data_IF_881488677076
#
_entry.id   IF_881488677076
#
_cell.length_a   1.000
_cell.length_b   1.000
_cell.length_c   1.000
_cell.angle_alpha   90.00
_cell.angle_beta   90.00
_cell.angle_gamma   90.00
#
_symmetry.space_group_name_H-M   'P 1'
#
loop_
_entity.id
_entity.type
_entity.pdbx_description
1 polymer ?
#
# COMPACT_ATOMS: atom_id res chain seq x y z
N UNK A 1 -6.13 -7.95 -19.18
CA UNK A 1 -4.94 -7.29 -18.28
C UNK A 1 -4.65 -7.32 -17.02
N UNK A 2 -4.12 -7.51 -16.32
CA UNK A 2 -3.80 -7.28 -14.72
C UNK A 2 -3.19 -5.91 -14.30
N UNK A 3 -3.01 -6.53 -12.92
CA UNK A 3 -2.40 -4.70 -12.54
C UNK A 3 -1.11 -4.21 -12.89
N UNK A 4 -0.07 -5.27 -13.29
CA UNK A 4 0.94 -4.91 -13.79
C UNK A 4 0.89 -4.19 -15.57
N UNK A 5 0.09 -4.61 -16.28
CA UNK A 5 -0.25 -4.07 -17.39
C UNK A 5 -0.90 -2.67 -17.15
N UNK A 6 -1.71 -2.57 -15.76
CA UNK A 6 -2.54 -1.26 -15.27
C UNK A 6 -1.90 0.07 -15.04
N UNK A 7 -0.78 -0.39 -13.76
CA UNK A 7 -0.29 0.86 -12.82
C UNK A 7 1.36 0.15 -13.37
N UNK A 8 1.75 1.36 -13.72
CA UNK A 8 3.54 1.91 -14.55
C UNK A 8 4.07 2.06 -13.15
N UNK A 9 3.38 3.16 -12.13
CA UNK A 9 4.28 3.83 -11.33
C UNK A 9 3.31 3.06 -10.15
N UNK A 10 3.85 1.89 -9.75
CA UNK A 10 3.60 1.29 -9.01
C UNK A 10 4.44 1.53 -7.92
N UNK A 11 3.72 1.71 -6.80
CA UNK A 11 4.72 2.18 -5.47
C UNK A 11 5.07 1.08 -3.95
N UNK A 12 4.80 -0.34 -4.77
CA UNK A 12 5.28 -1.72 -3.45
C UNK A 12 4.19 -1.19 -3.01
N UNK A 13 3.31 -0.55 -2.49
CA UNK A 13 2.48 -0.52 -0.91
C UNK A 13 1.93 -1.76 -0.56
N UNK A 14 1.51 -2.93 -1.79
CA UNK A 14 1.70 -4.37 -1.39
C UNK A 14 -0.15 -4.37 -1.08
N UNK A 15 -0.64 -3.64 -1.44
CA UNK A 15 -2.78 -3.81 -1.42
C UNK A 15 -2.61 -4.70 -2.08
N UNK A 16 -2.08 -4.62 -3.65
CA UNK A 16 -2.78 -5.91 -4.28
C UNK A 16 -2.52 -7.38 -3.82
N UNK A 17 -1.45 -7.45 -2.82
CA UNK A 17 -1.24 -8.95 -2.43
C UNK A 17 -2.50 -8.98 -1.23
N UNK A 18 -2.67 -8.53 -0.53
CA UNK A 18 -4.20 -8.01 0.77
C UNK A 18 -5.26 -8.36 -0.17
N UNK A 19 -5.58 -7.26 -1.48
CA UNK A 19 -6.64 -7.93 -1.39
C UNK A 19 -7.01 -8.91 -2.95
N UNK A 20 -5.79 -10.13 -3.74
CA UNK A 20 -5.79 -11.12 -3.63
C UNK A 20 -6.59 -12.44 -2.65
N UNK A 21 -7.93 -12.70 -3.31
CA UNK A 21 -8.48 -13.02 -2.52
C UNK A 21 -7.89 -14.72 -3.21
N UNK A 22 -7.22 -15.44 -4.05
CA UNK A 22 -6.56 -16.55 -4.44
C UNK A 22 -4.87 -16.78 -3.87
N UNK A 23 -4.87 -15.31 -3.51
CA UNK A 23 -2.90 -15.57 -3.27
C UNK A 23 -1.95 -15.70 -3.68
N UNK A 24 -2.32 -15.08 -5.14
CA UNK A 24 -1.49 -16.04 -6.50
C UNK A 24 -0.30 -14.60 -6.28
N UNK A 25 -0.49 -12.78 -5.69
CA UNK A 25 0.26 -12.26 -5.93
C UNK A 25 1.82 -11.92 -4.56
N UNK A 26 2.71 -12.12 -5.14
CA UNK A 26 4.16 -11.66 -4.54
C UNK A 26 4.59 -10.49 -4.96
N UNK A 27 5.63 -10.29 -3.40
CA UNK A 27 6.29 -8.84 -3.73
C UNK A 27 7.45 -9.10 -4.54
N UNK A 28 7.86 -8.61 -5.78
CA UNK A 28 10.05 -9.06 -6.21
C UNK A 28 9.82 -7.53 -6.53
N UNK A 29 11.71 -7.32 -6.37
CA UNK A 29 12.32 -6.75 -6.87
C UNK A 29 13.10 -6.85 -8.35
N UNK A 30 12.45 -5.54 -8.93
CA UNK A 30 13.22 -5.82 -10.29
C UNK A 30 14.38 -5.50 -10.75
N UNK A 31 14.94 -5.42 -11.73
CA UNK A 31 16.31 -5.13 -12.30
C UNK A 31 17.46 -3.43 -11.42
N UNK A 32 16.10 -2.95 -11.47
CA UNK A 32 16.49 -1.27 -10.94
C UNK A 32 16.02 -1.34 -9.21
N UNK A 33 15.66 -2.37 -8.70
CA UNK A 33 15.18 -2.39 -7.55
C UNK A 33 13.90 -1.95 -6.96
N UNK A 34 13.18 -1.72 -7.83
CA UNK A 34 12.05 -1.14 -7.50
C UNK A 34 10.47 -2.83 -7.06
N UNK A 35 10.22 -2.52 -6.01
CA UNK A 35 9.47 -3.40 -5.58
C UNK A 35 8.21 -3.17 -6.33
N UNK A 36 8.13 -5.02 -7.10
CA UNK A 36 6.52 -5.12 -8.19
C UNK A 36 5.73 -6.01 -7.43
N UNK A 37 4.66 -6.06 -7.73
CA UNK A 37 3.89 -7.89 -8.20
C UNK A 37 4.09 -8.58 -9.08
N UNK A 38 4.37 -9.74 -8.72
CA UNK A 38 4.49 -10.75 -9.45
C UNK A 38 3.35 -11.67 -9.47
N UNK A 39 2.90 -12.13 -10.35
CA UNK A 39 1.59 -12.74 -10.56
C UNK A 39 1.45 -14.51 -11.01
N UNK A 40 0.82 -15.50 -10.18
CA UNK A 40 0.90 -16.31 -10.34
C UNK A 40 -0.52 -16.73 -11.19
N UNK A 41 -0.13 -16.88 -12.59
CA UNK A 41 -1.32 -17.14 -13.60
C UNK A 41 -1.99 -18.28 -13.63
N UNK A 42 -1.45 -19.53 -13.38
CA UNK A 42 -2.18 -20.85 -13.16
C UNK A 42 -3.08 -20.87 -11.89
N UNK A 43 -2.94 -20.12 -10.99
CA UNK A 43 -3.74 -19.77 -9.46
C UNK A 43 -4.65 -18.40 -9.80
N UNK A 44 -4.50 -17.46 -10.92
CA UNK A 44 -5.21 -16.28 -11.01
C UNK A 44 -6.42 -16.52 -11.75
N UNK A 45 -7.80 -16.40 -11.24
CA UNK A 45 -9.55 -15.82 -11.69
C UNK A 45 -9.06 -15.23 -12.49
N UNK A 46 -8.44 -13.98 -13.17
CA UNK A 46 -8.49 -13.00 -13.24
C UNK A 46 -9.73 -11.97 -12.92
N UNK A 47 -10.08 -12.20 -11.46
CA UNK A 47 -11.13 -11.39 -10.57
C UNK A 47 -11.11 -9.69 -10.78
N UNK A 48 -9.76 -9.33 -11.07
CA UNK A 48 -9.39 -8.02 -10.79
C UNK A 48 -9.69 -7.44 -9.18
N UNK A 49 -9.62 -7.87 -8.28
CA UNK A 49 -9.30 -7.59 -6.97
C UNK A 49 -7.94 -6.48 -6.68
N UNK A 50 -6.83 -7.18 -7.35
CA UNK A 50 -5.62 -6.44 -7.01
C UNK A 50 -6.20 -4.99 -7.60
N UNK A 51 -6.69 -4.80 -9.01
CA UNK A 51 -6.35 -3.52 -9.68
C UNK A 51 -7.88 -2.43 -8.88
N UNK A 52 -8.88 -3.09 -8.32
CA UNK A 52 -9.67 -2.50 -7.23
C UNK A 52 -9.10 -2.09 -5.87
N UNK A 53 -8.69 -2.53 -5.62
CA UNK A 53 -7.41 -1.76 -4.38
C UNK A 53 -6.43 -1.36 -4.29
N UNK A 54 -6.07 -1.42 -5.49
CA UNK A 54 -4.55 -0.27 -5.89
C UNK A 54 -5.04 1.03 -6.09
N UNK A 55 -4.46 2.28 -4.90
CA UNK A 55 -4.80 3.02 -4.56
C UNK A 55 -4.00 4.31 -5.79
N UNK A 56 -2.80 3.65 -6.86
CA UNK A 56 -2.44 4.33 -7.44
C UNK A 56 -3.56 4.07 -9.00
N UNK A 57 -4.50 3.24 -9.19
CA UNK A 57 -5.30 2.82 -10.24
C UNK A 57 -7.14 3.53 -9.86
N UNK A 58 -7.23 3.29 -8.36
CA UNK A 58 -7.98 3.38 -7.76
C UNK A 58 -8.07 4.40 -7.11
N UNK A 59 -7.81 6.02 -7.11
CA UNK A 59 -7.45 6.76 -5.57
C UNK A 59 -8.42 6.75 -4.86
N UNK A 60 -7.89 7.00 -3.76
CA UNK A 60 -8.76 7.33 -2.43
C UNK A 60 -8.57 8.81 -2.21
N UNK A 61 -9.61 9.52 -1.72
CA UNK A 61 -9.08 10.93 -0.90
C UNK A 61 -8.63 10.54 0.55
N UNK A 62 -7.51 11.29 0.04
CA UNK A 62 -6.51 11.08 2.01
C UNK A 62 -7.10 12.74 2.74
N UNK A 63 -7.16 12.03 3.98
CA UNK A 63 -7.54 13.64 4.92
C UNK A 63 -6.11 14.44 4.62
N UNK A 64 -6.02 15.70 5.22
CA UNK A 64 -5.44 16.69 5.27
C UNK A 64 -4.41 15.80 7.09
N UNK A 65 -2.92 15.99 6.42
CA UNK A 65 -2.07 15.70 7.78
C UNK A 65 -1.41 17.02 8.08
N UNK A 66 -1.56 17.38 9.51
CA UNK A 66 -0.80 18.78 10.06
C UNK A 66 0.62 18.34 10.13
N UNK A 67 0.96 17.25 10.85
CA UNK A 67 2.02 16.28 10.90
C UNK A 67 2.57 15.01 10.21
N UNK A 68 4.07 15.20 9.92
CA UNK A 68 4.74 14.11 9.63
C UNK A 68 5.60 13.71 10.05
N UNK A 69 6.20 12.67 9.75
CA UNK A 69 6.96 12.17 11.25
C UNK A 69 8.23 11.04 10.72
N UNK A 70 9.11 10.92 11.07
CA UNK A 70 10.53 10.68 10.25
C UNK A 70 10.62 9.05 10.03
N UNK A 71 10.70 8.79 9.11
CA UNK A 71 11.04 7.44 7.94
C UNK A 71 12.43 6.58 8.44
N UNK A 72 12.49 5.79 9.56
CA UNK A 72 13.04 5.20 10.55
C UNK A 72 13.46 4.01 9.36
N UNK A 73 14.54 3.57 9.47
CA UNK A 73 15.15 1.71 8.77
C UNK A 73 14.15 0.64 8.76
N UNK A 74 13.46 0.62 10.15
CA UNK A 74 12.71 -0.61 10.36
C UNK A 74 11.38 -0.16 9.17
N UNK A 75 11.04 1.08 8.93
CA UNK A 75 9.66 0.94 7.98
C UNK A 75 10.44 0.34 6.51
N UNK A 76 11.08 0.73 5.84
CA UNK A 76 11.54 0.13 4.97
C UNK A 76 11.08 -1.37 4.41
N UNK A 77 11.76 -2.20 4.73
CA UNK A 77 11.69 -3.61 4.39
C UNK A 77 10.34 -4.45 5.59
N UNK A 78 9.66 -3.58 5.28
CA UNK A 78 8.41 -4.66 6.02
C UNK A 78 7.45 -5.09 5.27
N UNK A 79 7.19 -6.36 5.65
CA UNK A 79 6.11 -6.80 4.75
C UNK A 79 4.73 -6.40 4.91
N UNK A 80 4.20 -5.38 4.40
CA UNK A 80 3.39 -4.08 4.53
C UNK A 80 1.71 -5.43 4.90
N UNK A 81 1.73 -6.00 3.44
CA UNK A 81 0.60 -6.94 3.75
C UNK A 81 0.25 -7.59 4.87
N UNK A 82 1.14 -7.82 5.80
CA UNK A 82 1.06 -8.34 7.34
C UNK A 82 0.32 -7.48 8.01
N UNK A 83 1.19 -6.16 7.80
CA UNK A 83 0.51 -4.72 8.70
C UNK A 83 -0.99 -4.28 8.73
N UNK A 84 -1.54 -4.09 6.86
CA UNK A 84 -2.69 -4.09 6.85
C UNK A 84 -3.30 -4.87 7.41
N UNK A 85 -2.91 -6.79 7.41
CA UNK A 85 -4.16 -7.67 7.65
C UNK A 85 -4.25 -7.51 9.21
N UNK A 86 -3.18 -7.00 9.99
CA UNK A 86 -3.17 -7.00 11.56
C UNK A 86 -4.00 -5.90 12.03
N UNK A 87 -3.38 -4.80 11.19
CA UNK A 87 -4.30 -3.37 11.22
C UNK A 87 -6.08 -3.44 11.12
N UNK A 88 -6.27 -4.10 10.38
CA UNK A 88 -7.69 -4.31 9.77
C UNK A 88 -8.08 -5.34 10.91
N UNK A 89 -7.33 -6.30 11.21
CA UNK A 89 -8.10 -7.08 12.84
C UNK A 89 -8.45 -6.53 13.78
N UNK A 90 -7.44 -5.90 14.34
CA UNK A 90 -7.31 -5.27 15.53
C UNK A 90 -8.47 -4.23 15.47
N UNK A 91 -8.89 -3.41 14.41
CA UNK A 91 -9.53 -2.43 14.15
C UNK A 91 -10.83 -3.59 14.35
N UNK A 92 -11.43 -4.58 13.89
CA UNK A 92 -12.52 -5.50 13.65
C UNK A 92 -12.77 -6.03 15.16
N UNK A 93 -11.40 -6.28 15.83
CA UNK A 93 -12.09 -6.42 17.26
C UNK A 93 -12.32 -5.29 18.20
N UNK A 94 -12.26 -3.73 17.68
CA UNK A 94 -12.48 -2.75 18.55
C UNK A 94 -11.64 -1.99 19.33
N UNK A 95 -10.43 -2.43 18.98
CA UNK A 95 -9.37 -1.83 19.59
C UNK A 95 -8.66 -0.58 18.97
N UNK A 96 -8.79 1.12 19.74
CA UNK A 96 -7.76 1.52 19.09
C UNK A 96 -6.57 1.05 18.36
N UNK A 97 -6.47 1.60 16.97
CA UNK A 97 -4.55 1.06 16.55
C UNK A 97 -4.38 2.06 15.73
N UNK A 98 -2.91 2.12 16.07
CA UNK A 98 -2.13 2.94 15.26
C UNK A 98 -1.91 2.08 14.00
N UNK A 99 -1.55 3.02 12.89
CA UNK A 99 -1.33 2.55 11.62
C UNK A 99 -0.15 4.00 11.26
N UNK A 100 1.41 3.20 11.32
CA UNK A 100 2.24 4.46 10.76
C UNK A 100 2.71 3.77 9.44
N UNK A 101 3.04 4.53 8.44
CA UNK A 101 2.86 4.51 7.11
C UNK A 101 3.35 5.73 6.34
N UNK A 102 3.87 5.43 5.13
CA UNK A 102 3.65 6.65 4.04
C UNK A 102 2.46 6.66 3.50
N UNK A 103 1.71 7.86 2.65
CA UNK A 103 0.88 8.28 1.84
C UNK A 103 0.47 7.65 1.33
N UNK A 104 1.20 6.75 0.25
CA UNK A 104 0.66 5.42 -0.80
C UNK A 104 0.10 4.15 0.59
N UNK A 105 0.82 4.30 1.41
CA UNK A 105 0.46 2.95 2.45
C UNK A 105 -0.77 3.49 2.89
N UNK A 106 -0.93 4.59 3.49
CA UNK A 106 -2.46 5.08 4.12
C UNK A 106 -3.75 4.88 3.12
N UNK A 107 -3.59 5.36 2.01
CA UNK A 107 -4.18 5.00 0.66
C UNK A 107 -4.50 4.16 0.69
N UNK A 108 -3.43 3.00 0.81
CA UNK A 108 -3.64 1.18 0.22
C UNK A 108 -4.78 0.95 1.38
N UNK A 109 -4.37 1.12 2.79
CA UNK A 109 -4.93 0.90 3.80
C UNK A 109 -6.44 1.37 3.79
N UNK A 110 -6.74 2.10 3.61
CA UNK A 110 -7.78 3.20 3.09
C UNK A 110 -8.82 2.99 2.22
N UNK A 111 -8.26 2.25 1.28
CA UNK A 111 -8.80 1.70 -0.17
C UNK A 111 -8.88 -0.05 -0.03
N UNK A 112 -8.39 -0.78 0.90
CA UNK A 112 -8.78 -2.18 1.64
C UNK A 112 -9.89 -2.38 2.63
N UNK A 113 -9.97 -0.66 3.43
CA UNK A 113 -11.24 -0.82 3.94
C UNK A 113 -12.27 -0.20 3.36
N UNK A 114 -12.66 -0.20 2.03
CA UNK A 114 -13.84 0.06 1.54
C UNK A 114 -14.13 1.77 1.49
N UNK A 115 -12.65 2.39 1.27
CA UNK A 115 -12.60 3.90 1.22
C UNK A 115 -13.20 4.44 2.52
N UNK A 116 -12.69 3.97 3.87
CA UNK A 116 -13.57 4.51 5.12
C UNK A 116 -12.51 4.07 6.20
N UNK A 117 -12.03 5.04 6.77
CA UNK A 117 -11.00 5.23 8.20
C UNK A 117 -11.55 5.13 9.26
N UNK A 118 -11.75 4.54 10.22
CA UNK A 118 -12.58 4.02 11.47
C UNK A 118 -12.26 5.41 12.08
N UNK A 119 -13.11 5.49 13.30
CA UNK A 119 -12.45 6.31 13.94
C UNK A 119 -11.74 5.98 15.18
N UNK A 120 -11.57 3.95 15.21
CA UNK A 120 -10.74 3.67 16.56
C UNK A 120 -9.33 3.50 15.66
N UNK A 121 -9.09 4.35 14.42
CA UNK A 121 -8.06 4.38 13.73
C UNK A 121 -7.14 5.59 14.39
N UNK A 122 -5.48 5.41 14.33
CA UNK A 122 -4.52 6.70 14.50
C UNK A 122 -3.59 6.48 13.34
N UNK A 123 -3.56 7.44 12.68
CA UNK A 123 -2.48 7.33 11.33
C UNK A 123 -1.50 8.43 11.31
N UNK A 124 -0.24 7.82 11.83
CA UNK A 124 0.58 9.01 11.78
C UNK A 124 1.69 8.50 10.27
N UNK A 125 1.59 9.64 9.54
CA UNK A 125 2.17 9.79 8.26
C UNK A 125 3.11 10.25 8.12
N UNK A 126 3.83 9.42 7.53
CA UNK A 126 5.47 9.48 7.37
C UNK A 126 6.09 10.38 6.32
N UNK A 127 7.16 11.23 6.73
CA UNK A 127 7.93 11.98 5.90
C UNK A 127 8.52 10.86 4.43
N UNK A 128 7.55 11.98 3.60
CA UNK A 128 8.19 11.03 1.89
C UNK A 128 8.96 11.99 1.52
N UNK A 129 10.30 11.72 0.81
CA UNK A 129 11.14 12.63 0.26
C UNK A 129 11.10 11.78 -1.09
N UNK A 130 11.00 12.51 -2.28
CA UNK A 130 10.98 11.72 -3.67
C UNK A 130 12.26 12.41 -4.63
N UNK A 131 13.04 13.82 -3.99
CA UNK A 131 14.14 14.33 -4.56
C UNK A 131 15.16 13.21 -4.18
N UNK A 132 15.22 12.88 -2.94
CA UNK A 132 16.24 11.95 -2.64
C UNK A 132 15.83 10.34 -1.93
N UNK A 133 15.09 9.33 -2.55
CA UNK A 133 13.95 8.42 -2.55
C UNK A 133 14.76 7.42 -2.03
N UNK A 134 14.59 7.04 -0.83
CA UNK A 134 15.39 5.56 -0.33
C UNK A 134 15.11 3.59 -1.17
N UNK A 135 13.90 4.33 -1.53
CA UNK A 135 13.05 3.19 -2.55
C UNK A 135 12.95 4.12 -4.30
N UNK A 136 13.26 3.47 -4.85
CA UNK A 136 13.17 3.99 -5.62
C UNK A 136 11.66 4.07 -6.83
N UNK A 137 11.03 3.27 -6.14
CA UNK A 137 9.60 3.83 -6.90
C UNK A 137 8.82 4.91 -6.34
N UNK A 138 9.76 5.91 -5.09
CA UNK A 138 9.20 6.57 -4.42
C UNK A 138 9.37 8.19 -5.64
N UNK A 139 10.33 7.67 -6.44
CA UNK A 139 10.89 8.84 -7.02
C UNK A 139 10.07 9.55 -8.04
N UNK A 140 8.37 8.56 -8.54
CA UNK A 140 7.74 9.06 -9.68
C UNK A 140 6.44 8.52 -8.87
N UNK A 141 6.15 8.77 -7.61
CA UNK A 141 5.31 8.63 -6.37
C UNK A 141 3.89 9.40 -6.91
N UNK A 142 2.77 9.38 -7.03
CA UNK A 142 2.08 10.33 -6.90
C UNK A 142 1.12 11.09 -6.31
N UNK A 143 1.41 10.45 -5.32
CA UNK A 143 0.80 10.43 -3.51
C UNK A 143 1.58 12.03 -2.78
N UNK A 144 2.62 11.95 -3.93
CA UNK A 144 3.46 13.75 -3.00
C UNK A 144 3.22 14.13 -4.12
N UNK A 145 2.89 16.10 -3.94
CA UNK A 145 2.39 16.73 -4.21
C UNK A 145 2.98 18.07 -4.29
#
# INVERSE_FOLDING_TARGET
MQITDRVKNCNGCEACTVGCKYACIKMERDENGNKKPVINEDGCSKCNNCVLYCPVFNPVDLPEFENFYEYKDEYYERDMAKVYRETMRQLKAGTTTEFVGTLCQIAALKSLMGDKLSHDLRIFPLHCDPENPRRPECAACPFYK
#
